data_IF_303153738610
#
_entry.id   IF_303153738610
#
_cell.length_a   1.000
_cell.length_b   1.000
_cell.length_c   1.000
_cell.angle_alpha   90.00
_cell.angle_beta   90.00
_cell.angle_gamma   90.00
#
_symmetry.space_group_name_H-M   'P 1'
#
loop_
_entity.id
_entity.type
_entity.pdbx_description
1 polymer ?
#
# COMPACT_ATOMS: atom_id res chain seq x y z
N UNK A 1 -12.12 57.84 -43.40
CA UNK A 1 -12.85 56.61 -43.56
C UNK A 1 -11.90 55.62 -44.65
N UNK A 2 -11.29 54.96 -43.58
CA UNK A 2 -9.96 54.61 -43.71
C UNK A 2 -9.66 53.25 -42.75
N UNK A 3 -10.58 52.56 -42.10
CA UNK A 3 -10.57 51.55 -41.36
C UNK A 3 -8.84 51.01 -41.18
N UNK A 4 -8.59 50.67 -39.90
CA UNK A 4 -7.77 49.85 -39.26
C UNK A 4 -7.99 48.50 -39.71
N UNK A 5 -6.74 47.70 -40.00
CA UNK A 5 -6.92 46.07 -40.21
C UNK A 5 -5.57 45.63 -39.58
N UNK A 6 -5.37 46.05 -38.20
CA UNK A 6 -4.52 44.54 -37.37
C UNK A 6 -5.62 44.10 -37.29
N UNK A 7 -4.75 42.32 -37.63
CA UNK A 7 -4.66 41.57 -36.40
C UNK A 7 -3.79 40.53 -37.35
N UNK A 8 -2.63 40.55 -37.31
CA UNK A 8 -1.81 38.85 -37.35
C UNK A 8 -2.56 37.96 -36.69
N UNK A 9 -3.13 36.55 -37.06
CA UNK A 9 -3.17 35.77 -36.75
C UNK A 9 -2.21 35.03 -36.25
N UNK A 10 -2.36 34.85 -34.70
CA UNK A 10 -1.44 34.25 -33.84
C UNK A 10 -1.38 32.81 -34.07
N UNK A 11 -0.40 32.58 -35.21
CA UNK A 11 0.05 31.21 -35.55
C UNK A 11 0.56 30.70 -34.11
N UNK A 12 -0.41 29.30 -33.90
CA UNK A 12 -0.41 28.64 -33.02
C UNK A 12 1.44 28.36 -33.47
N UNK A 13 2.26 28.70 -32.76
CA UNK A 13 3.52 28.37 -32.46
C UNK A 13 3.73 26.57 -32.39
N UNK A 14 3.83 26.19 -33.10
CA UNK A 14 4.56 24.99 -33.26
C UNK A 14 5.28 24.67 -31.66
N UNK A 15 4.68 24.00 -30.90
CA UNK A 15 5.80 23.45 -29.64
C UNK A 15 6.94 23.29 -29.85
N UNK A 16 8.18 24.08 -29.77
CA UNK A 16 9.53 23.60 -29.35
C UNK A 16 9.90 22.01 -29.13
N UNK A 17 11.20 21.53 -29.64
CA UNK A 17 11.34 20.39 -28.87
C UNK A 17 11.48 19.95 -27.41
N UNK A 18 11.79 21.30 -27.08
CA UNK A 18 12.07 21.30 -25.66
C UNK A 18 10.62 21.36 -24.83
N UNK A 19 9.74 21.53 -25.19
CA UNK A 19 8.16 22.08 -24.74
C UNK A 19 7.78 20.14 -25.56
N UNK A 20 7.65 20.28 -26.36
CA UNK A 20 7.47 18.91 -26.26
C UNK A 20 7.86 17.32 -25.47
N UNK A 21 9.33 17.94 -25.10
CA UNK A 21 9.78 16.67 -23.79
C UNK A 21 9.44 17.44 -22.63
N UNK A 22 9.36 18.76 -22.57
CA UNK A 22 8.07 18.80 -21.08
C UNK A 22 7.29 18.23 -21.24
N UNK A 23 6.52 18.37 -22.10
CA UNK A 23 5.33 17.95 -22.13
C UNK A 23 4.96 16.13 -21.63
N UNK A 24 6.06 15.77 -22.35
CA UNK A 24 5.73 14.26 -22.20
C UNK A 24 6.27 13.88 -20.99
N UNK A 25 7.48 14.55 -20.44
CA UNK A 25 7.72 14.33 -19.03
C UNK A 25 6.13 14.36 -18.34
N UNK A 26 5.61 15.59 -18.76
CA UNK A 26 4.60 16.26 -17.34
C UNK A 26 3.60 14.78 -17.63
N UNK A 27 3.38 14.78 -18.80
CA UNK A 27 1.96 13.39 -19.23
C UNK A 27 2.41 11.88 -18.87
N UNK A 28 3.93 11.50 -18.72
CA UNK A 28 4.45 10.76 -17.89
C UNK A 28 4.12 10.21 -16.71
N UNK A 29 4.42 11.44 -15.84
CA UNK A 29 4.34 12.08 -14.29
C UNK A 29 3.19 11.55 -13.98
N UNK A 30 2.06 12.18 -15.20
CA UNK A 30 0.39 12.14 -14.91
C UNK A 30 -0.27 10.65 -15.07
N UNK A 31 0.77 9.74 -16.20
CA UNK A 31 0.37 8.64 -16.42
C UNK A 31 0.66 7.71 -14.75
N UNK A 32 1.58 7.74 -14.54
CA UNK A 32 2.15 7.52 -13.31
C UNK A 32 1.34 7.54 -11.95
N UNK A 33 1.00 9.12 -11.60
CA UNK A 33 0.16 9.17 -10.79
C UNK A 33 -1.19 8.77 -10.92
N UNK A 34 -1.58 8.71 -11.84
CA UNK A 34 -3.13 7.86 -12.09
C UNK A 34 -3.04 6.30 -12.16
N UNK A 35 -2.01 5.54 -12.33
CA UNK A 35 -1.64 4.69 -11.86
C UNK A 35 -1.49 4.34 -10.61
N UNK A 36 -0.87 5.08 -9.54
CA UNK A 36 -1.22 4.94 -8.37
C UNK A 36 -2.05 5.01 -7.41
N UNK A 37 -2.97 6.11 -8.22
CA UNK A 37 -4.82 5.74 -7.72
C UNK A 37 -5.35 4.50 -7.94
N UNK A 38 -5.39 4.69 -9.27
CA UNK A 38 -5.56 3.42 -9.57
C UNK A 38 -5.71 2.42 -8.62
N UNK A 39 -4.29 2.15 -8.83
CA UNK A 39 -3.88 0.78 -7.52
C UNK A 39 -4.27 1.15 -6.31
N UNK A 40 -4.44 2.14 -5.59
CA UNK A 40 -4.55 2.35 -4.16
C UNK A 40 -5.93 2.19 -4.12
N UNK A 41 -7.17 2.50 -5.58
CA UNK A 41 -8.31 2.57 -5.32
C UNK A 41 -8.79 0.67 -5.41
N UNK A 42 -8.00 0.06 -6.39
CA UNK A 42 -8.15 -1.70 -6.03
C UNK A 42 -8.08 -2.31 -4.60
N UNK A 43 -6.55 -1.60 -4.09
CA UNK A 43 -6.22 -2.01 -2.86
C UNK A 43 -7.89 -1.80 -1.47
N UNK A 44 -8.47 -0.95 -2.00
CA UNK A 44 -9.31 -0.53 -0.98
C UNK A 44 -10.36 -0.92 -1.74
N UNK A 45 -10.56 -1.32 -2.50
CA UNK A 45 -12.11 -2.36 -3.28
C UNK A 45 -11.81 -3.78 -2.88
N UNK A 46 -10.43 -4.32 -2.64
CA UNK A 46 -10.48 -5.46 -2.19
C UNK A 46 -10.21 -5.56 -0.42
N UNK A 47 -11.24 -6.17 -0.02
CA UNK A 47 -11.37 -6.47 2.06
C UNK A 47 -10.04 -6.90 1.82
N UNK A 48 -9.48 -8.13 1.35
CA UNK A 48 -8.38 -8.41 1.97
C UNK A 48 -7.15 -7.50 2.07
N UNK A 49 -6.94 -6.74 0.82
CA UNK A 49 -5.82 -6.59 1.00
C UNK A 49 -6.01 -4.78 1.65
N UNK A 50 -7.29 -4.63 1.75
CA UNK A 50 -7.32 -3.54 2.74
C UNK A 50 -7.57 -3.84 4.06
N UNK A 51 -7.68 -4.88 4.81
CA UNK A 51 -7.44 -5.62 5.69
C UNK A 51 -5.82 -5.88 6.33
N UNK A 52 -4.99 -6.18 5.44
CA UNK A 52 -3.65 -6.44 5.61
C UNK A 52 -3.15 -4.99 5.56
N UNK A 53 -3.47 -3.41 4.63
CA UNK A 53 -3.24 -2.61 4.78
C UNK A 53 -3.49 -2.22 6.40
N UNK A 54 -4.32 -2.14 6.33
CA UNK A 54 -4.53 -1.52 7.53
C UNK A 54 -4.06 -2.20 9.29
N UNK A 55 -4.07 -3.77 9.18
CA UNK A 55 -2.34 -3.91 10.03
C UNK A 55 -1.47 -3.57 10.13
N UNK A 56 -0.97 -3.07 8.77
CA UNK A 56 0.36 -2.32 8.70
C UNK A 56 0.37 -1.10 9.35
N UNK A 57 -0.87 -0.47 9.32
CA UNK A 57 -0.88 1.16 9.80
C UNK A 57 -1.28 0.70 11.26
N UNK A 58 -1.54 0.12 11.78
CA UNK A 58 -2.00 -0.10 12.98
C UNK A 58 -0.69 -0.50 13.73
N UNK A 59 0.47 -1.30 13.18
CA UNK A 59 1.38 -1.14 13.73
C UNK A 59 2.35 -0.34 13.47
N UNK A 60 2.51 0.21 12.51
CA UNK A 60 3.36 1.31 12.21
C UNK A 60 3.15 2.77 13.16
N UNK A 61 1.72 2.60 13.80
CA UNK A 61 1.30 3.60 14.64
C UNK A 61 1.47 3.18 16.41
N UNK A 62 1.48 2.09 16.38
CA UNK A 62 2.27 1.23 17.67
C UNK A 62 3.48 1.66 17.93
N UNK A 63 4.19 1.10 16.65
CA UNK A 63 5.91 2.08 16.78
C UNK A 63 6.06 3.19 16.87
N UNK A 64 5.55 3.94 16.29
CA UNK A 64 5.82 5.64 16.66
C UNK A 64 5.58 6.01 18.26
N UNK A 65 4.47 5.20 18.44
CA UNK A 65 4.14 5.22 19.90
C UNK A 65 5.30 4.64 20.80
N UNK A 66 6.56 3.77 20.37
CA UNK A 66 7.02 2.90 21.09
C UNK A 66 6.20 1.81 22.03
N UNK A 67 5.12 1.13 21.68
CA UNK A 67 4.70 0.27 21.99
C UNK A 67 4.37 -0.67 21.29
N UNK A 68 5.10 -0.82 20.35
CA UNK A 68 5.25 -2.49 19.10
C UNK A 68 4.79 -3.59 19.97
N UNK A 69 4.82 -3.72 21.15
CA UNK A 69 4.48 -4.83 21.59
C UNK A 69 2.73 -5.27 21.99
N UNK A 70 2.29 -3.88 21.77
CA UNK A 70 0.70 -3.92 22.14
C UNK A 70 -0.05 -4.63 20.71
N UNK A 71 0.88 -4.75 19.46
CA UNK A 71 0.40 -4.72 18.24
C UNK A 71 -0.36 -6.56 18.21
N UNK A 72 0.70 -7.05 19.18
CA UNK A 72 0.41 -8.84 19.63
C UNK A 72 -1.29 -8.78 20.15
N UNK A 73 -1.95 -7.78 20.70
CA UNK A 73 -3.33 -8.37 20.95
C UNK A 73 -3.81 -8.14 20.00
N UNK A 74 -4.02 -6.98 19.00
CA UNK A 74 -4.52 -6.84 18.06
C UNK A 74 -4.71 -7.74 17.14
N UNK A 75 -3.39 -8.53 16.61
CA UNK A 75 -3.22 -9.53 15.63
C UNK A 75 -4.00 -11.23 16.47
N UNK A 76 -3.85 -11.22 17.68
CA UNK A 76 -4.62 -12.23 18.36
C UNK A 76 -6.11 -12.18 18.08
N UNK A 77 -6.82 -10.99 18.53
CA UNK A 77 -8.58 -10.68 17.96
C UNK A 77 -8.76 -10.97 16.43
N UNK A 78 -7.51 -10.76 15.66
CA UNK A 78 -7.80 -11.08 13.92
C UNK A 78 -7.57 -12.55 13.65
N UNK A 79 -6.53 -12.82 14.43
CA UNK A 79 -6.82 -14.50 14.42
C UNK A 79 -7.77 -15.16 14.90
N UNK A 80 -8.79 -14.53 15.83
CA UNK A 80 -9.65 -14.99 16.47
C UNK A 80 -11.03 -14.49 15.57
N UNK A 81 -10.42 -14.06 15.17
CA UNK A 81 -12.16 -13.32 14.24
C UNK A 81 -12.02 -13.64 12.62
N UNK A 82 -11.24 -13.96 11.95
CA UNK A 82 -10.99 -14.57 10.99
C UNK A 82 -10.90 -15.79 10.59
N UNK A 83 -11.56 -16.19 9.13
CA UNK A 83 -11.08 -17.74 8.51
C UNK A 83 -10.46 -16.91 7.52
N UNK A 84 -10.11 -16.25 6.72
CA UNK A 84 -9.47 -15.63 5.39
C UNK A 84 -7.93 -16.40 5.94
N UNK A 85 -7.55 -17.52 5.26
CA UNK A 85 -6.22 -17.89 5.19
C UNK A 85 -5.23 -17.17 5.03
N UNK A 86 -5.30 -15.84 4.03
CA UNK A 86 -3.94 -15.18 3.70
C UNK A 86 -4.08 -13.78 4.71
N UNK A 87 -4.99 -13.48 5.76
CA UNK A 87 -4.88 -12.37 6.31
C UNK A 87 -4.71 -13.49 8.21
N UNK A 88 -5.09 -14.41 7.75
CA UNK A 88 -4.25 -15.70 9.28
C UNK A 88 -2.77 -15.40 8.98
N UNK A 89 -2.52 -15.94 7.91
CA UNK A 89 -0.69 -15.93 7.47
C UNK A 89 -0.35 -14.67 7.69
N UNK A 90 -0.82 -13.35 6.89
CA UNK A 90 -0.74 -12.28 7.53
C UNK A 90 -0.10 -12.40 8.69
N UNK A 91 -1.32 -12.23 9.56
CA UNK A 91 -1.14 -11.89 11.10
C UNK A 91 -0.14 -12.67 11.98
N UNK A 92 0.04 -14.01 11.60
CA UNK A 92 1.25 -15.09 11.93
C UNK A 92 2.46 -14.42 11.58
N UNK A 93 2.78 -13.80 9.79
CA UNK A 93 4.58 -13.34 9.93
C UNK A 93 4.38 -11.85 10.83
N UNK A 94 3.44 -11.11 11.09
CA UNK A 94 3.52 -9.47 11.48
C UNK A 94 3.62 -9.79 13.42
N UNK A 95 2.84 -10.96 13.81
CA UNK A 95 3.08 -11.14 14.99
C UNK A 95 4.24 -11.94 15.39
N UNK A 96 5.12 -12.64 14.50
CA UNK A 96 6.35 -13.27 14.77
C UNK A 96 7.33 -12.09 14.75
N UNK A 97 7.26 -11.04 13.67
CA UNK A 97 8.06 -10.07 13.48
C UNK A 97 8.03 -9.10 14.93
N UNK A 98 6.98 -8.84 15.23
CA UNK A 98 7.06 -7.98 16.65
C UNK A 98 7.22 -8.90 17.69
N UNK A 99 7.37 -9.82 17.80
CA UNK A 99 7.66 -10.91 18.94
C UNK A 99 9.56 -11.07 18.92
N UNK A 100 9.57 -11.20 17.68
CA UNK A 100 10.72 -11.16 17.19
C UNK A 100 11.72 -9.36 17.95
N UNK A 101 11.37 -8.69 17.13
CA UNK A 101 11.93 -7.82 17.41
C UNK A 101 11.82 -7.44 19.25
N UNK A 102 10.46 -7.62 20.10
CA UNK A 102 10.83 -7.26 21.57
C UNK A 102 11.12 -8.57 22.56
N UNK A 103 12.11 -8.91 21.60
CA UNK A 103 13.02 -9.87 21.97
C UNK A 103 12.40 -11.10 22.70
N UNK A 104 11.43 -11.78 22.18
CA UNK A 104 10.49 -12.76 22.28
C UNK A 104 10.76 -13.77 21.50
N UNK A 105 11.97 -13.73 21.11
CA UNK A 105 11.87 -15.07 19.83
C UNK A 105 11.16 -16.59 19.95
N UNK A 106 11.18 -17.33 21.06
CA UNK A 106 10.85 -18.55 21.25
C UNK A 106 9.30 -18.51 21.20
N UNK A 107 8.72 -17.35 21.66
CA UNK A 107 7.60 -17.32 21.44
C UNK A 107 7.04 -16.82 19.85
N UNK A 108 7.86 -16.15 18.94
CA UNK A 108 7.85 -15.92 17.40
C UNK A 108 8.04 -17.42 16.60
N UNK A 109 8.93 -18.03 17.21
CA UNK A 109 9.03 -19.55 16.96
C UNK A 109 8.06 -20.56 16.72
N UNK A 110 7.25 -20.61 18.02
CA UNK A 110 6.06 -21.37 18.41
C UNK A 110 5.21 -20.57 17.86
N UNK A 111 4.50 -19.62 17.53
CA UNK A 111 3.83 -19.21 16.62
C UNK A 111 4.19 -18.94 15.23
N UNK A 112 5.13 -19.27 14.69
CA UNK A 112 5.02 -19.36 13.27
C UNK A 112 5.09 -20.49 12.93
N UNK A 113 5.35 -21.95 13.78
CA UNK A 113 5.33 -23.26 13.53
C UNK A 113 3.61 -23.41 13.87
N UNK A 114 2.78 -22.80 14.18
CA UNK A 114 1.41 -22.57 14.58
C UNK A 114 0.77 -22.70 12.99
N UNK A 115 1.19 -21.31 12.61
CA UNK A 115 0.75 -20.91 11.53
C UNK A 115 1.22 -21.36 10.16
N UNK A 116 2.20 -22.30 10.51
CA UNK A 116 2.84 -22.93 9.39
C UNK A 116 1.95 -24.49 9.13
N UNK A 117 1.47 -24.48 10.49
CA UNK A 117 0.76 -26.24 10.80
C UNK A 117 -0.48 -26.04 9.94
N UNK A 118 -1.49 -24.52 10.36
CA UNK A 118 -2.70 -24.37 9.64
C UNK A 118 -2.56 -24.39 7.85
N UNK A 119 -1.14 -23.82 7.58
CA UNK A 119 -1.28 -23.64 6.44
C UNK A 119 -1.02 -24.95 5.48
N UNK A 120 0.18 -26.01 6.03
CA UNK A 120 0.07 -27.22 5.52
C UNK A 120 -1.13 -28.22 5.25
N UNK A 121 -2.27 -27.62 6.75
CA UNK A 121 -3.21 -28.64 6.58
C UNK A 121 -4.52 -27.54 5.48
N UNK A 122 -4.78 -26.63 5.38
CA UNK A 122 -5.20 -26.25 4.37
C UNK A 122 -4.92 -26.70 2.81
N UNK A 123 -4.04 -26.58 3.16
CA UNK A 123 -3.29 -27.32 1.40
C UNK A 123 -4.37 -27.98 0.82
N UNK A 124 -4.22 -28.26 -0.44
CA UNK A 124 -5.18 -29.19 -1.79
C UNK A 124 -4.73 -30.84 -1.39
#
# INVERSE_FOLDING_TARGET
>A
MGLLGLSAGAAAQEPSAEQLRMMQTFLGIMQDYFAVIESAHEINADAEKSAILQLQKIQETYEDRGEKARVIEVLRDVLKSTRNQTIRNYAYMMMGDVLKDTGRSDEAIRLLREGLKENLAAAP
#
